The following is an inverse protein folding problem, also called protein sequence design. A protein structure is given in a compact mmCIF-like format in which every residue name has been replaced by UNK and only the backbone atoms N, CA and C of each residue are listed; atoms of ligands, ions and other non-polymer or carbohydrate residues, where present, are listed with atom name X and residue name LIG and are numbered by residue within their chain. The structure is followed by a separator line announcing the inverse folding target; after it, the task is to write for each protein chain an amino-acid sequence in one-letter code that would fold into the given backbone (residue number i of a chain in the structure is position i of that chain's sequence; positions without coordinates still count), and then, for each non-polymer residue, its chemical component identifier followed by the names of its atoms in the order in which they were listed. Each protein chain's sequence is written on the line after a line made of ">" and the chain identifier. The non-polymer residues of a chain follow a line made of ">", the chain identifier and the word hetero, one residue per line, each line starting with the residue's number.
data_IF_951205599950
#
_entry.id   IF_951205599950
#
_cell.length_a   1.000
_cell.length_b   1.000
_cell.length_c   1.000
_cell.angle_alpha   90.00
_cell.angle_beta   90.00
_cell.angle_gamma   90.00
#
_symmetry.space_group_name_H-M   'P 1'
#
loop_
_entity.id
_entity.type
_entity.pdbx_description
1 polymer ?
#
# COMPACT_ATOMS: atom_id res chain seq x y z
N UNK A 1 -1.48 2.26 4.75
CA UNK A 1 -1.82 3.40 4.04
C UNK A 1 -0.78 4.38 4.81
N UNK A 2 -0.90 4.62 5.72
CA UNK A 2 -0.19 5.78 6.09
C UNK A 2 1.67 6.07 5.76
N UNK A 3 2.04 4.84 6.02
CA UNK A 3 3.18 4.63 5.09
C UNK A 3 3.34 4.79 3.69
N UNK A 4 1.97 4.19 2.22
CA UNK A 4 1.80 4.94 1.63
C UNK A 4 1.87 6.91 0.87
N UNK A 5 1.11 7.34 2.14
CA UNK A 5 0.65 8.44 2.09
C UNK A 5 2.06 9.17 2.56
N UNK A 6 3.38 8.69 2.82
CA UNK A 6 4.76 9.26 3.25
C UNK A 6 5.61 9.05 1.71
N UNK A 7 4.99 8.06 0.87
CA UNK A 7 5.77 7.77 -0.26
C UNK A 7 6.78 6.80 0.34
N UNK A 8 6.44 5.48 1.45
CA UNK A 8 7.26 4.59 1.80
C UNK A 8 6.55 3.37 1.25
N UNK A 9 7.73 2.07 1.18
CA UNK A 9 6.87 1.24 0.94
C UNK A 9 6.67 0.19 2.02
N UNK A 10 5.48 -1.01 1.74
CA UNK A 10 5.48 -1.57 3.07
C UNK A 10 6.06 -2.78 3.41
N UNK A 11 6.34 -3.39 4.13
CA UNK A 11 6.45 -5.19 4.12
C UNK A 11 5.25 -5.34 5.49
N UNK A 12 4.51 -6.58 4.78
CA UNK A 12 3.16 -7.06 5.95
C UNK A 12 3.19 -8.76 5.75
N UNK A 13 2.47 -9.09 6.73
CA UNK A 13 1.73 -10.53 6.39
C UNK A 13 0.39 -10.19 5.59
N UNK A 14 -0.29 -11.59 5.16
CA UNK A 14 -1.16 -11.38 5.30
C UNK A 14 -2.57 -11.01 5.62
N UNK A 15 -2.75 -9.70 5.92
CA UNK A 15 -3.80 -9.56 6.60
C UNK A 15 -4.53 -8.20 6.56
N UNK A 16 -5.72 -8.33 6.82
CA UNK A 16 -6.47 -7.12 6.26
C UNK A 16 -6.68 -6.64 5.73
N UNK A 17 -6.10 -5.33 4.89
CA UNK A 17 -6.20 -4.46 3.82
C UNK A 17 -4.99 -4.38 3.11
N UNK A 18 -3.89 -5.37 3.85
CA UNK A 18 -2.89 -4.93 3.01
C UNK A 18 -2.43 -5.79 1.84
N UNK A 19 -2.87 -6.72 1.27
CA UNK A 19 -3.16 -7.28 -0.51
C UNK A 19 -3.35 -6.34 -1.12
N UNK A 20 -4.56 -5.65 -0.85
CA UNK A 20 -5.28 -4.49 -1.07
C UNK A 20 -4.23 -3.13 -1.41
N UNK A 21 -3.57 -2.69 -0.60
CA UNK A 21 -3.07 -1.84 -0.37
C UNK A 21 -1.32 -2.02 -1.27
N UNK A 22 -1.46 -3.25 -1.23
CA UNK A 22 0.06 -3.91 -1.74
C UNK A 22 0.29 -3.75 -3.46
N UNK A 23 -0.98 -3.57 -3.96
CA UNK A 23 -1.08 -3.28 -5.52
C UNK A 23 -0.05 -4.72 -6.32
N UNK A 24 -0.17 -5.65 -5.87
CA UNK A 24 0.38 -7.13 -6.62
C UNK A 24 1.65 -6.87 -6.33
N UNK A 25 2.16 -6.37 -4.84
CA UNK A 25 3.61 -6.28 -4.93
C UNK A 25 4.48 -4.51 -5.19
N UNK A 26 3.25 -4.22 -5.86
CA UNK A 26 4.36 -2.82 -6.64
C UNK A 26 4.52 -1.47 -5.40
N UNK A 27 3.81 -1.49 -3.95
CA UNK A 27 3.63 -0.77 -3.15
C UNK A 27 4.02 -1.38 -2.11
N UNK A 28 3.81 -2.48 -1.83
CA UNK A 28 3.98 -3.20 -0.69
C UNK A 28 4.33 -5.05 -0.80
N UNK A 29 5.16 -5.38 -0.38
CA UNK A 29 5.31 -6.82 0.02
C UNK A 29 4.26 -7.67 0.71
N UNK A 30 3.80 -8.34 0.03
CA UNK A 30 3.37 -9.46 1.41
C UNK A 30 3.95 -10.44 1.22
N UNK A 31 4.25 -10.96 2.45
CA UNK A 31 5.73 -12.13 3.40
C UNK A 31 4.17 -12.93 4.09
N UNK A 32 5.34 -14.27 3.88
CA UNK A 32 4.68 -15.60 4.81
C UNK A 32 5.87 -15.85 5.75
N UNK A 33 7.16 -15.43 5.71
CA UNK A 33 7.96 -15.97 6.90
C UNK A 33 9.23 -14.67 7.01
N UNK A 34 9.83 -15.01 8.10
CA UNK A 34 10.64 -13.88 8.71
C UNK A 34 12.10 -13.54 7.31
N UNK A 35 12.03 -14.60 6.91
CA UNK A 35 13.37 -14.67 6.13
C UNK A 35 12.77 -14.09 4.60
N UNK A 36 11.45 -13.94 4.38
CA UNK A 36 11.12 -12.71 3.20
C UNK A 36 10.80 -11.85 3.65
N UNK A 37 10.89 -11.35 4.78
CA UNK A 37 10.42 -10.26 5.76
C UNK A 37 11.96 -9.61 5.50
N UNK A 38 12.87 -10.16 6.22
CA UNK A 38 14.27 -9.58 5.98
C UNK A 38 14.75 -9.38 4.49
N UNK A 39 14.46 -9.86 3.68
CA UNK A 39 14.93 -10.37 2.23
C UNK A 39 14.41 -8.96 0.92
N UNK A 40 12.69 -8.48 1.34
CA UNK A 40 11.93 -7.25 0.99
C UNK A 40 12.60 -6.23 1.71
N UNK A 41 12.91 -6.06 2.94
CA UNK A 41 13.29 -4.59 3.29
C UNK A 41 15.03 -4.82 2.96
N UNK A 42 15.95 -5.44 2.93
CA UNK A 42 17.36 -5.82 2.37
C UNK A 42 17.00 -5.27 0.66
N UNK A 43 16.27 -5.54 0.08
CA UNK A 43 15.92 -5.26 -1.62
C UNK A 43 15.28 -3.29 -1.54
N UNK A 44 14.43 -3.28 -0.26
CA UNK A 44 14.11 -1.63 -0.38
C UNK A 44 15.23 -0.75 -0.02
N UNK A 45 15.99 -0.88 0.96
CA UNK A 45 17.35 -0.54 1.30
C UNK A 45 18.29 -0.24 0.15
N UNK A 46 18.89 -1.24 -0.49
CA UNK A 46 19.44 -1.41 -1.66
C UNK A 46 18.98 -0.81 -2.97
N UNK A 47 17.95 -0.31 -3.22
CA UNK A 47 17.64 0.38 -3.97
C UNK A 47 17.11 -0.95 -5.90
N UNK A 48 16.79 -2.08 -4.76
CA UNK A 48 16.50 -3.00 -5.78
C UNK A 48 15.10 -3.47 -6.27
N UNK A 49 14.55 -2.58 -5.69
CA UNK A 49 12.72 -2.31 -5.58
C UNK A 49 12.84 -1.20 -6.51
N UNK A 50 11.54 -1.62 -7.56
CA UNK A 50 10.97 -0.75 -8.73
C UNK A 50 9.71 0.16 -7.84
N UNK A 51 9.65 0.46 -6.69
CA UNK A 51 8.63 1.61 -5.92
C UNK A 51 8.97 3.03 -6.70
N UNK A 52 7.31 2.32 -6.92
CA UNK A 52 7.05 4.38 -7.69
C UNK A 52 6.72 5.00 -6.58
N UNK A 53 7.43 5.90 -5.98
CA UNK A 53 6.48 6.61 -5.23
C UNK A 53 4.93 7.91 -5.71
N UNK A 54 5.04 8.19 -7.03
CA UNK A 54 4.23 9.53 -7.81
C UNK A 54 3.03 8.26 -8.14
N UNK A 55 3.17 6.58 -8.53
CA UNK A 55 2.14 6.04 -8.80
C UNK A 55 1.53 5.81 -7.44
N UNK A 56 2.19 5.50 -6.28
CA UNK A 56 2.00 5.45 -5.03
C UNK A 56 1.15 6.34 -4.30
N UNK A 57 1.29 7.37 -4.75
CA UNK A 57 0.55 8.84 -3.92
C UNK A 57 -0.76 8.95 -4.80
N UNK A 58 -0.47 8.72 -6.52
CA UNK A 58 -1.77 8.64 -7.10
C UNK A 58 -2.65 7.09 -6.33
N UNK A 59 -2.44 6.20 -6.22
CA UNK A 59 -3.56 4.83 -6.15
C UNK A 59 -3.71 5.94 -4.10
N UNK A 60 -3.15 6.46 -3.17
CA UNK A 60 -3.29 6.22 -1.68
C UNK A 60 -4.52 7.52 -1.84
N UNK A 61 -4.79 8.33 -2.80
CA UNK A 61 -5.78 9.51 -2.75
C UNK A 61 -7.44 8.80 -2.93
N UNK A 62 -7.35 7.55 -3.50
CA UNK A 62 -8.68 6.97 -3.19
C UNK A 62 -9.28 6.44 -2.08
N UNK A 63 -8.17 6.53 -1.08
CA UNK A 63 -8.53 6.02 0.35
C UNK A 63 -8.52 7.71 1.02
N UNK A 64 -8.72 8.94 0.38
CA UNK A 64 -8.92 10.01 1.49
C UNK A 64 -10.43 10.24 1.78
N UNK A 65 -10.40 10.98 3.54
CA UNK A 65 -11.86 11.37 4.17
C UNK A 65 -12.64 11.56 3.08
N UNK A 66 -12.82 13.10 2.12
CA UNK A 66 -13.37 13.51 1.02
C UNK A 66 -13.73 12.34 -0.08
N UNK A 67 -12.78 11.48 -0.11
CA UNK A 67 -13.43 10.04 -1.24
C UNK A 67 -14.54 9.38 -0.20
N UNK A 68 -13.93 9.15 0.80
CA UNK A 68 -14.79 7.94 1.87
C UNK A 68 -16.80 8.64 2.11
N UNK A 69 -16.29 10.07 2.28
CA UNK A 69 -17.76 10.87 2.62
C UNK A 69 -18.09 10.68 1.30
N UNK A 70 -17.60 10.96 -0.37
CA UNK A 70 -18.19 10.70 -1.56
C UNK A 70 -19.19 9.27 -1.84
N UNK A 71 -18.06 8.21 -1.52
CA UNK A 71 -19.03 6.73 -1.34
C UNK A 71 -19.73 6.81 -0.23
N UNK A 72 -20.09 6.90 1.23
CA UNK A 72 -20.99 7.36 1.98
C UNK A 72 -22.38 8.08 1.32
N UNK A 73 -22.25 9.12 0.59
CA UNK A 73 -23.20 9.98 0.00
C UNK A 73 -24.37 9.04 -0.75
N UNK A 74 -23.23 8.38 -2.09
CA UNK A 74 -23.87 7.50 -2.76
C UNK A 74 -24.77 6.85 -2.47
N UNK A 75 -24.35 5.96 -1.22
CA UNK A 75 -24.74 5.05 -0.61
C UNK A 75 -26.22 5.32 -0.01
N UNK A 76 -26.51 6.52 0.62
CA UNK A 76 -27.37 7.41 0.90
C UNK A 76 -28.94 8.02 -0.15
N UNK A 77 -28.28 8.06 -1.40
CA UNK A 77 -29.12 8.59 -2.38
C UNK A 77 -29.63 7.29 -3.15
N UNK A 78 -29.13 6.21 -2.89
CA UNK A 78 -30.12 4.87 -3.50
C UNK A 78 -31.02 4.32 -2.39
#
# INVERSE_FOLDING_TARGET
>A
MEALSLGLPFVSTDVGGAEELSQEGRFGQIIESNQEAAQAITNYMTSASNFDVNEASQFIQQFTIAKQIEQVEKLLEE
#
